data_IF_694344168930
#
_entry.id   IF_694344168930
#
_cell.length_a   1.000
_cell.length_b   1.000
_cell.length_c   1.000
_cell.angle_alpha   90.00
_cell.angle_beta   90.00
_cell.angle_gamma   90.00
#
_symmetry.space_group_name_H-M   'P 1'
#
loop_
_entity.id
_entity.type
_entity.pdbx_description
1 polymer ?
#
# COMPACT_ATOMS: atom_id res chain seq x y z
N UNK A 1 -3.74 40.21 6.20
CA UNK A 1 -5.15 39.09 5.32
C UNK A 1 -4.88 37.81 6.54
N UNK A 2 -3.39 37.66 6.66
CA UNK A 2 -3.49 36.52 8.18
C UNK A 2 -4.19 36.77 9.22
N UNK A 3 -4.70 38.40 9.61
CA UNK A 3 -5.31 38.18 10.92
C UNK A 3 -6.89 37.65 11.21
N UNK A 4 -7.24 37.54 10.06
CA UNK A 4 -8.85 37.37 9.60
C UNK A 4 -8.71 35.31 9.59
N UNK A 5 -7.83 35.06 9.38
CA UNK A 5 -8.01 33.59 9.12
C UNK A 5 -7.24 32.69 10.37
N UNK A 6 -6.68 33.30 11.24
CA UNK A 6 -6.53 32.74 12.36
C UNK A 6 -7.15 33.19 13.20
N UNK A 7 -8.10 34.72 12.76
CA UNK A 7 -9.19 34.56 14.19
C UNK A 7 -10.37 33.73 13.59
N UNK A 8 -10.33 33.36 12.44
CA UNK A 8 -11.57 32.40 11.75
C UNK A 8 -11.06 30.73 12.36
N UNK A 9 -10.10 30.29 12.23
CA UNK A 9 -9.33 29.18 12.59
C UNK A 9 -9.24 29.05 14.14
N UNK A 10 -9.33 30.48 14.77
CA UNK A 10 -9.22 29.90 16.73
C UNK A 10 -10.89 30.66 16.88
N UNK A 11 -11.97 30.85 16.51
CA UNK A 11 -13.28 31.21 16.66
C UNK A 11 -13.55 29.71 16.23
N UNK A 12 -13.33 29.08 15.57
CA UNK A 12 -13.51 27.92 15.36
C UNK A 12 -13.31 26.87 15.80
N UNK A 13 -12.16 27.01 16.30
CA UNK A 13 -10.96 25.74 17.21
C UNK A 13 -12.02 25.93 18.76
N UNK A 14 -12.14 27.50 19.28
CA UNK A 14 -12.72 27.49 20.65
C UNK A 14 -14.12 27.17 20.51
N UNK A 15 -15.23 27.15 19.17
CA UNK A 15 -16.51 26.90 19.31
C UNK A 15 -16.56 25.17 19.28
N UNK A 16 -15.12 24.68 18.82
CA UNK A 16 -15.10 23.06 18.43
C UNK A 16 -15.12 22.73 19.48
N UNK A 17 -14.08 23.13 20.49
CA UNK A 17 -13.27 22.38 21.52
C UNK A 17 -14.70 21.96 22.43
N UNK A 18 -15.94 22.54 22.50
CA UNK A 18 -16.96 23.03 23.41
C UNK A 18 -17.99 21.76 23.50
N UNK A 19 -18.16 21.45 22.30
CA UNK A 19 -19.38 20.36 21.79
C UNK A 19 -18.45 19.19 21.96
N UNK A 20 -18.94 18.45 23.47
CA UNK A 20 -19.77 17.19 23.68
C UNK A 20 -20.47 15.88 22.95
N UNK A 21 -21.45 16.89 21.89
CA UNK A 21 -21.95 15.81 21.33
C UNK A 21 -21.87 15.24 19.47
N UNK A 22 -20.53 15.62 19.52
CA UNK A 22 -19.92 14.97 17.82
C UNK A 22 -18.09 13.90 18.40
N UNK A 23 -18.22 14.03 19.35
CA UNK A 23 -16.93 13.44 19.69
C UNK A 23 -16.52 12.16 18.61
N UNK A 24 -17.64 11.07 18.09
CA UNK A 24 -17.05 9.99 17.31
C UNK A 24 -16.49 10.82 15.74
N UNK A 25 -17.18 11.59 15.10
CA UNK A 25 -17.23 13.04 14.66
C UNK A 25 -15.56 13.53 14.58
N UNK A 26 -15.14 13.67 15.37
CA UNK A 26 -14.20 14.49 15.71
C UNK A 26 -12.91 13.45 15.71
N UNK A 27 -13.25 12.32 16.27
CA UNK A 27 -11.88 11.69 16.31
C UNK A 27 -11.67 11.29 14.88
N UNK A 28 -12.76 10.91 13.96
CA UNK A 28 -12.16 10.57 12.66
C UNK A 28 -11.53 11.37 11.69
N UNK A 29 -12.11 13.07 11.87
CA UNK A 29 -11.49 13.98 11.69
C UNK A 29 -10.09 14.19 11.56
N UNK A 30 -9.63 14.18 13.13
CA UNK A 30 -8.65 13.83 13.78
C UNK A 30 -7.43 12.95 12.84
N UNK A 31 -8.44 11.80 12.47
CA UNK A 31 -7.67 10.66 11.69
C UNK A 31 -7.23 11.11 10.06
N UNK A 32 -8.18 11.93 9.85
CA UNK A 32 -7.80 12.52 8.41
C UNK A 32 -7.36 13.73 8.34
N UNK A 33 -6.76 14.38 9.17
CA UNK A 33 -6.05 15.77 9.41
C UNK A 33 -4.67 15.14 9.43
N UNK A 34 -4.41 13.82 9.74
CA UNK A 34 -2.59 13.53 10.31
C UNK A 34 -2.52 12.70 8.99
N UNK A 35 -3.53 11.92 8.33
CA UNK A 35 -3.69 11.52 6.92
C UNK A 35 -3.27 12.54 5.77
N UNK A 36 -3.65 14.01 5.60
CA UNK A 36 -3.30 14.59 5.29
C UNK A 36 -2.08 15.59 5.25
N UNK A 37 -1.39 15.39 6.33
CA UNK A 37 -0.26 15.95 6.05
C UNK A 37 0.79 15.09 6.31
N UNK A 38 0.52 13.51 5.99
CA UNK A 38 1.26 12.67 5.50
C UNK A 38 1.63 12.89 4.21
N UNK A 39 0.31 13.10 3.08
CA UNK A 39 0.21 13.32 1.92
C UNK A 39 0.88 14.85 1.53
N UNK A 40 1.20 15.76 2.31
CA UNK A 40 1.80 16.95 2.10
C UNK A 40 3.01 16.65 2.26
N UNK A 41 3.66 16.51 3.52
CA UNK A 41 4.62 15.96 3.69
C UNK A 41 5.83 14.75 3.31
N UNK A 42 5.70 14.21 2.06
CA UNK A 42 6.20 12.73 1.79
C UNK A 42 7.87 12.33 2.05
N UNK A 43 8.23 13.65 1.76
CA UNK A 43 9.72 14.01 1.68
C UNK A 43 10.69 13.11 3.02
N UNK A 44 9.73 12.91 4.24
CA UNK A 44 10.91 13.10 5.57
C UNK A 44 9.79 11.49 6.14
N UNK A 45 10.45 10.05 6.04
CA UNK A 45 10.35 8.82 6.55
C UNK A 45 9.72 9.08 7.63
N UNK A 46 10.55 9.88 8.44
CA UNK A 46 10.06 9.78 10.09
C UNK A 46 8.82 10.58 9.80
N UNK A 47 8.71 11.81 9.32
CA UNK A 47 7.04 12.70 9.85
C UNK A 47 6.05 11.88 9.25
N UNK A 48 6.56 11.01 8.00
CA UNK A 48 5.90 9.92 7.51
C UNK A 48 5.14 9.09 8.39
N UNK A 49 5.94 8.55 8.98
CA UNK A 49 6.09 7.00 10.39
C UNK A 49 4.96 8.40 11.78
N UNK A 50 5.50 9.25 12.39
CA UNK A 50 4.90 10.26 13.09
C UNK A 50 3.60 10.23 12.48
N UNK A 51 3.28 10.82 11.15
CA UNK A 51 1.86 11.10 11.30
C UNK A 51 1.16 9.79 10.85
N UNK A 52 2.01 8.64 10.18
CA UNK A 52 0.94 7.37 10.29
C UNK A 52 0.60 6.56 11.75
N UNK A 53 1.44 7.04 12.91
CA UNK A 53 0.92 6.48 14.35
C UNK A 53 -0.06 7.41 14.70
N UNK A 54 -0.15 9.05 14.65
CA UNK A 54 -1.27 9.54 15.17
C UNK A 54 -2.59 9.24 14.19
N UNK A 55 -2.55 9.16 12.74
CA UNK A 55 -3.98 8.53 12.41
C UNK A 55 -4.03 7.44 12.96
N UNK A 56 -2.97 6.24 13.15
CA UNK A 56 -4.17 5.12 13.29
C UNK A 56 -4.60 5.46 14.57
N UNK A 57 -3.90 6.18 15.58
CA UNK A 57 -4.52 6.20 17.03
C UNK A 57 -5.91 6.67 16.89
N UNK A 58 -5.84 7.44 16.42
CA UNK A 58 -6.92 8.13 15.72
C UNK A 58 -8.24 7.24 15.36
N UNK A 59 -8.32 6.58 14.24
CA UNK A 59 -8.81 5.42 13.67
C UNK A 59 -9.63 4.68 14.52
N UNK A 60 -8.30 4.41 15.29
CA UNK A 60 -8.43 2.78 16.48
C UNK A 60 -9.58 3.22 17.22
N UNK A 61 -9.41 4.44 18.09
CA UNK A 61 -10.28 5.41 18.73
C UNK A 61 -11.35 5.49 18.42
N UNK A 62 -12.09 5.68 17.62
CA UNK A 62 -12.85 5.72 16.78
C UNK A 62 -13.41 4.14 16.47
N UNK A 63 -12.61 3.52 15.99
CA UNK A 63 -13.28 2.05 15.50
C UNK A 63 -13.74 1.59 16.68
N UNK A 64 -12.62 1.53 18.29
CA UNK A 64 -13.56 1.19 19.11
C UNK A 64 -14.82 1.45 19.80
N UNK A 65 -15.09 2.43 19.79
CA UNK A 65 -16.37 3.62 19.89
C UNK A 65 -17.37 2.90 19.18
N UNK A 66 -17.31 3.04 17.70
CA UNK A 66 -18.32 2.63 16.79
C UNK A 66 -18.03 1.56 15.52
N UNK A 67 -17.79 0.28 16.29
CA UNK A 67 -17.43 -1.09 15.70
C UNK A 67 -17.95 -1.43 14.47
N UNK A 68 -19.17 -0.67 14.46
CA UNK A 68 -20.03 -1.33 12.91
C UNK A 68 -19.44 -0.31 12.05
N UNK A 69 -18.64 0.76 12.05
CA UNK A 69 -18.47 1.48 11.13
C UNK A 69 -17.60 1.05 10.10
N UNK A 70 -17.29 0.35 9.16
CA UNK A 70 -16.82 -0.50 8.15
C UNK A 70 -15.56 0.98 7.54
N UNK A 71 -16.02 2.00 7.20
CA UNK A 71 -15.10 2.48 7.23
C UNK A 71 -13.89 4.02 7.60
N UNK A 72 -13.69 3.35 9.41
CA UNK A 72 -12.94 3.40 9.77
C UNK A 72 -11.79 2.28 9.83
N UNK A 73 -11.60 0.92 9.02
CA UNK A 73 -10.91 -0.14 9.35
C UNK A 73 -10.76 -0.21 8.03
N UNK A 74 -11.15 0.34 7.00
CA UNK A 74 -10.52 0.88 5.59
C UNK A 74 -9.95 2.02 5.83
N UNK A 75 -9.83 2.90 6.20
CA UNK A 75 -8.48 3.87 6.76
C UNK A 75 -7.81 3.28 7.51
N UNK A 76 -7.67 2.54 8.55
CA UNK A 76 -6.57 1.36 9.05
C UNK A 76 -5.77 0.91 8.17
N UNK A 77 -6.78 0.07 7.25
CA UNK A 77 -6.23 -0.83 6.39
C UNK A 77 -4.84 -0.10 5.58
N UNK A 78 -5.91 1.03 5.30
CA UNK A 78 -4.61 1.71 4.27
C UNK A 78 -3.17 2.53 4.70
N UNK A 79 -3.52 2.85 6.47
CA UNK A 79 -2.48 2.94 7.25
C UNK A 79 -1.29 2.20 7.76
N UNK A 80 -2.21 0.63 7.69
CA UNK A 80 -1.32 -0.40 7.87
C UNK A 80 -0.83 -1.02 6.54
N UNK A 81 -0.70 -0.04 5.37
CA UNK A 81 0.38 -0.56 4.56
C UNK A 81 1.97 -0.19 4.76
N UNK A 82 1.99 -0.89 6.27
CA UNK A 82 3.29 -1.20 6.47
C UNK A 82 4.32 -1.81 5.51
N UNK A 83 5.22 -1.02 4.60
CA UNK A 83 5.93 -2.12 3.99
C UNK A 83 6.69 -3.17 4.71
N UNK A 84 6.14 -4.39 4.49
CA UNK A 84 6.96 -5.58 5.56
C UNK A 84 8.13 -5.88 5.31
N UNK A 85 9.44 -5.13 5.40
CA UNK A 85 10.84 -5.59 5.40
C UNK A 85 11.44 -7.03 4.89
N UNK A 86 10.62 -7.51 5.72
CA UNK A 86 10.92 -9.20 5.98
C UNK A 86 10.48 -9.76 4.56
N UNK A 87 9.13 -9.34 4.02
CA UNK A 87 8.64 -9.64 3.00
C UNK A 87 9.64 -9.31 1.71
N UNK A 88 10.48 -8.16 2.18
CA UNK A 88 10.95 -7.85 0.99
C UNK A 88 12.10 -8.75 1.29
N UNK A 89 12.68 -9.36 2.21
CA UNK A 89 13.98 -10.29 2.40
C UNK A 89 13.70 -11.82 2.41
N UNK A 90 12.20 -12.03 2.35
CA UNK A 90 11.39 -13.45 2.23
C UNK A 90 11.48 -13.75 0.82
N UNK A 91 11.01 -13.39 0.06
CA UNK A 91 10.87 -12.63 -1.31
C UNK A 91 12.15 -13.20 -2.31
N UNK A 92 13.09 -11.93 -1.79
CA UNK A 92 14.69 -11.94 -2.51
C UNK A 92 15.00 -13.04 -2.45
N UNK A 93 15.21 -13.71 -0.88
CA UNK A 93 15.61 -15.34 -1.19
C UNK A 93 15.25 -16.35 -2.44
N UNK A 94 14.17 -16.33 -2.94
CA UNK A 94 13.52 -16.66 -3.87
C UNK A 94 13.71 -16.21 -4.76
N UNK A 95 14.08 -14.75 -5.32
CA UNK A 95 14.18 -14.20 -6.59
C UNK A 95 15.77 -14.11 -6.97
N UNK A 96 16.69 -14.20 -6.14
CA UNK A 96 18.20 -13.67 -6.19
C UNK A 96 18.67 -14.48 -7.09
N UNK A 97 18.81 -15.73 -6.65
CA UNK A 97 18.95 -17.21 -7.63
C UNK A 97 18.72 -17.23 -8.57
N UNK A 98 17.74 -16.84 -9.17
CA UNK A 98 16.93 -16.79 -10.35
C UNK A 98 17.42 -15.24 -11.27
N UNK A 99 17.54 -14.26 -10.76
CA UNK A 99 18.09 -13.12 -10.91
C UNK A 99 19.42 -12.80 -11.33
N UNK A 100 20.41 -13.85 -10.54
CA UNK A 100 21.90 -13.62 -10.44
C UNK A 100 22.29 -13.74 -11.70
N UNK A 101 23.23 -13.51 -12.64
CA UNK A 101 24.44 -13.27 -13.36
C UNK A 101 25.10 -14.82 -13.67
N UNK A 102 24.93 -15.82 -12.35
CA UNK A 102 25.39 -17.15 -12.08
C UNK A 102 24.22 -17.24 -13.05
N UNK A 103 24.79 -18.80 -13.77
CA UNK A 103 24.27 -20.01 -14.37
C UNK A 103 23.53 -20.82 -13.33
N UNK A 104 22.07 -21.06 -12.67
CA UNK A 104 21.31 -21.66 -12.38
C UNK A 104 21.00 -22.95 -12.70
N UNK A 105 20.85 -24.18 -12.53
CA UNK A 105 19.95 -25.20 -12.50
C UNK A 105 18.32 -25.32 -12.96
N UNK A 106 18.16 -24.46 -11.87
CA UNK A 106 16.68 -23.83 -11.35
C UNK A 106 15.46 -22.99 -12.73
N UNK A 107 17.01 -22.03 -12.98
CA UNK A 107 16.21 -20.91 -14.26
C UNK A 107 16.16 -22.35 -15.76
N UNK A 108 16.69 -23.22 -15.60
CA UNK A 108 16.58 -24.23 -16.62
C UNK A 108 15.29 -24.82 -16.66
N UNK A 109 15.04 -25.09 -15.55
CA UNK A 109 13.65 -26.04 -15.31
C UNK A 109 12.34 -25.06 -15.28
N UNK A 110 12.22 -23.80 -15.46
CA UNK A 110 11.46 -23.20 -15.27
C UNK A 110 10.47 -22.80 -16.11
N UNK A 111 9.21 -22.87 -16.80
CA UNK A 111 8.29 -22.63 -17.66
C UNK A 111 8.46 -21.07 -17.87
N UNK A 112 8.79 -20.23 -19.39
CA UNK A 112 9.20 -19.49 -19.53
C UNK A 112 8.46 -18.07 -19.06
N UNK A 113 6.81 -18.06 -18.64
CA UNK A 113 5.86 -17.40 -18.04
C UNK A 113 6.01 -17.58 -16.94
N UNK A 114 6.82 -17.98 -15.95
CA UNK A 114 7.44 -18.18 -14.76
C UNK A 114 8.58 -17.46 -14.68
N UNK A 115 9.64 -18.19 -15.23
CA UNK A 115 10.73 -17.09 -15.46
C UNK A 115 10.74 -15.67 -15.36
N UNK A 116 9.73 -15.52 -16.17
CA UNK A 116 9.65 -13.82 -16.92
C UNK A 116 8.97 -13.21 -15.65
N UNK A 117 8.14 -13.84 -14.84
CA UNK A 117 7.18 -13.75 -13.64
C UNK A 117 8.45 -13.09 -12.66
N UNK A 118 9.04 -13.88 -12.29
CA UNK A 118 9.93 -13.68 -11.39
C UNK A 118 11.50 -12.76 -11.71
N UNK A 119 11.46 -12.50 -12.98
CA UNK A 119 12.76 -11.74 -13.29
C UNK A 119 11.99 -10.66 -13.34
N UNK A 120 10.93 -9.78 -13.74
CA UNK A 120 10.12 -8.77 -13.33
C UNK A 120 9.95 -7.93 -12.39
N UNK A 121 9.78 -9.47 -11.22
CA UNK A 121 9.31 -8.90 -10.36
C UNK A 121 10.75 -9.03 -8.96
N UNK A 122 11.67 -9.57 -9.65
CA UNK A 122 13.39 -9.88 -9.08
C UNK A 122 13.74 -7.97 -9.20
N UNK A 123 13.76 -7.44 -10.35
CA UNK A 123 13.83 -6.26 -11.10
C UNK A 123 13.83 -5.16 -9.97
N UNK A 124 12.07 -5.41 -10.14
CA UNK A 124 10.94 -4.67 -8.87
C UNK A 124 11.28 -4.36 -7.77
N UNK A 125 11.52 -5.20 -6.74
CA UNK A 125 11.68 -5.71 -5.93
C UNK A 125 13.69 -5.38 -5.27
N UNK A 126 14.17 -5.58 -6.24
CA UNK A 126 15.88 -5.61 -6.38
C UNK A 126 16.38 -4.06 -6.29
N UNK A 127 15.51 -3.34 -6.94
CA UNK A 127 15.92 -1.86 -7.46
C UNK A 127 16.77 -1.88 -7.88
N UNK A 128 17.51 -3.09 -8.71
CA UNK A 128 18.68 -2.88 -9.76
C UNK A 128 17.98 -3.26 -11.17
N UNK A 129 18.83 -2.85 -12.04
CA UNK A 129 18.47 -3.05 -13.67
C UNK A 129 17.18 -2.82 -14.21
N UNK A 130 17.03 -1.42 -13.93
CA UNK A 130 15.92 -0.57 -14.18
C UNK A 130 15.57 -0.23 -15.32
N UNK A 131 16.41 -0.27 -16.29
CA UNK A 131 16.94 -0.22 -17.98
C UNK A 131 15.90 -1.54 -18.28
N UNK A 132 16.48 -3.14 -17.58
CA UNK A 132 15.63 -4.32 -18.42
C UNK A 132 13.83 -4.24 -17.58
N UNK A 133 13.60 -3.52 -16.84
CA UNK A 133 11.99 -4.15 -16.67
C UNK A 133 11.09 -3.76 -17.52
N UNK A 134 11.04 -2.96 -18.27
CA UNK A 134 10.22 -2.36 -19.33
C UNK A 134 10.22 -3.49 -20.48
N UNK A 135 11.07 -4.56 -20.50
CA UNK A 135 11.22 -5.06 -21.43
C UNK A 135 10.74 -6.48 -21.21
N UNK A 136 11.32 -6.70 -20.00
CA UNK A 136 10.91 -7.90 -19.32
C UNK A 136 9.33 -8.25 -18.73
N UNK A 137 9.06 -7.22 -18.51
CA UNK A 137 7.36 -6.51 -18.17
C UNK A 137 6.68 -7.10 -19.75
N UNK A 138 7.13 -6.37 -20.90
CA UNK A 138 6.01 -6.45 -22.00
C UNK A 138 6.24 -8.08 -22.41
N UNK A 139 7.32 -8.63 -22.34
CA UNK A 139 7.44 -9.99 -22.32
C UNK A 139 6.58 -11.02 -21.78
N UNK A 140 6.40 -10.77 -20.64
CA UNK A 140 5.44 -11.59 -19.56
C UNK A 140 4.36 -11.01 -19.52
N UNK A 141 3.48 -9.95 -19.95
CA UNK A 141 2.45 -9.75 -20.02
C UNK A 141 2.09 -10.54 -21.92
N UNK A 142 2.90 -10.51 -22.54
CA UNK A 142 2.26 -11.16 -23.59
C UNK A 142 2.51 -12.86 -23.36
N UNK A 143 3.19 -13.34 -22.49
CA UNK A 143 2.83 -14.55 -21.71
C UNK A 143 1.82 -14.91 -21.35
N UNK A 144 1.55 -14.08 -20.66
CA UNK A 144 0.33 -13.83 -19.92
C UNK A 144 -1.02 -13.56 -20.45
N UNK A 145 -1.31 -12.67 -21.65
CA UNK A 145 -2.15 -12.92 -22.26
C UNK A 145 -2.52 -14.38 -23.25
N UNK A 146 -1.44 -14.57 -23.62
CA UNK A 146 -1.20 -16.27 -24.34
C UNK A 146 -2.04 -17.81 -23.19
N UNK A 147 -1.51 -17.64 -21.90
CA UNK A 147 -1.85 -18.12 -20.81
C UNK A 147 -3.23 -18.48 -20.40
N UNK A 148 -3.23 -16.99 -20.50
CA UNK A 148 -5.20 -16.26 -20.07
C UNK A 148 -5.94 -16.99 -20.55
N UNK A 149 -5.76 -16.89 -22.53
CA UNK A 149 -6.85 -17.54 -23.45
C UNK A 149 -6.56 -18.85 -23.86
N UNK A 150 -5.80 -19.50 -23.05
CA UNK A 150 -5.61 -21.05 -23.45
C UNK A 150 -6.27 -21.66 -21.61
N UNK A 151 -6.13 -20.75 -20.82
CA UNK A 151 -6.61 -21.34 -19.29
C UNK A 151 -8.42 -20.83 -18.63
N UNK A 152 -8.83 -19.82 -19.46
CA UNK A 152 -9.72 -19.12 -19.65
C UNK A 152 -11.07 -20.08 -18.81
N UNK A 153 -11.78 -21.66 -19.44
CA UNK A 153 -11.84 -22.01 -18.30
C UNK A 153 -11.93 -22.46 -16.79
N UNK A 154 -10.82 -22.31 -16.21
CA UNK A 154 -10.38 -22.53 -15.16
C UNK A 154 -9.86 -21.64 -14.18
N UNK A 155 -9.85 -20.72 -14.84
CA UNK A 155 -9.72 -19.24 -14.04
C UNK A 155 -11.10 -18.77 -13.90
N UNK A 156 -12.05 -19.02 -14.37
CA UNK A 156 -12.93 -18.25 -13.89
C UNK A 156 -13.78 -18.64 -13.03
N UNK A 157 -13.23 -20.02 -12.54
CA UNK A 157 -13.61 -20.76 -11.44
C UNK A 157 -13.19 -20.60 -10.31
N UNK A 158 -11.93 -19.87 -10.02
CA UNK A 158 -11.70 -19.39 -9.24
C UNK A 158 -11.57 -17.67 -8.62
N UNK A 159 -12.43 -16.93 -10.00
CA UNK A 159 -12.21 -15.63 -9.44
C UNK A 159 -13.52 -15.21 -8.84
N UNK A 160 -14.53 -16.58 -8.68
CA UNK A 160 -16.13 -16.15 -8.45
C UNK A 160 -15.97 -16.49 -7.10
N UNK A 161 -15.12 -17.14 -6.28
CA UNK A 161 -15.01 -17.51 -4.94
C UNK A 161 -14.83 -16.37 -3.85
N UNK A 162 -14.64 -14.83 -4.46
CA UNK A 162 -13.42 -14.22 -3.35
C UNK A 162 -14.20 -12.38 -4.02
N UNK A 163 -15.22 -12.52 -4.21
CA UNK A 163 -16.36 -11.64 -4.16
C UNK A 163 -17.52 -11.27 -3.61
#
# INVERSE_FOLDING_TARGET
MLSAALSAVLSVVLRVVLSALFEDTWIECLGDLGRYRMAIEDDDIRDREVWTAVSRHWYSLASDKAPTTGRLYHHLAILAQMPFPSARESIMTLFEPIISQAPNPQQARLPPIELNFIEAHGILFSSKQDEELEKTRNIFLALLDNHVDRSTRRWLESGYLYC
#
